data_IF_245680042801
#
_entry.id   IF_245680042801
#
_cell.length_a   1.000
_cell.length_b   1.000
_cell.length_c   1.000
_cell.angle_alpha   90.00
_cell.angle_beta   90.00
_cell.angle_gamma   90.00
#
_symmetry.space_group_name_H-M   'P 1'
#
loop_
_entity.id
_entity.type
_entity.pdbx_description
1 polymer ?
#
# COMPACT_ATOMS: atom_id res chain seq x y z
N UNK A 1 8.36 -1.30 -21.04
CA UNK A 1 8.30 -1.39 -19.54
C UNK A 1 8.34 -0.34 -18.36
N UNK A 2 7.36 -0.72 -17.33
CA UNK A 2 7.17 0.50 -16.78
C UNK A 2 8.28 0.95 -15.26
N UNK A 3 8.66 2.11 -14.74
CA UNK A 3 9.32 2.29 -13.76
C UNK A 3 7.83 2.15 -12.62
N UNK A 4 8.35 1.63 -11.59
CA UNK A 4 7.26 1.02 -10.38
C UNK A 4 8.25 1.74 -9.52
N UNK A 5 7.44 2.30 -8.86
CA UNK A 5 7.46 2.90 -7.14
C UNK A 5 7.15 2.09 -6.25
N UNK A 6 8.01 2.17 -4.33
CA UNK A 6 7.41 1.85 -3.69
C UNK A 6 5.74 1.65 -3.27
N UNK A 7 5.22 0.76 -2.96
CA UNK A 7 3.83 1.34 -2.73
C UNK A 7 3.29 0.25 -1.63
N UNK A 8 1.81 -0.10 -1.47
CA UNK A 8 1.27 -0.47 -0.40
C UNK A 8 -0.17 -0.33 -1.52
N UNK A 9 -0.55 -1.26 -1.56
CA UNK A 9 -2.10 -1.47 -1.60
C UNK A 9 -2.70 -2.49 -1.28
N UNK A 10 -4.02 -2.35 -0.52
CA UNK A 10 -4.68 -3.11 0.13
C UNK A 10 -6.40 -3.32 -0.62
N UNK A 11 -6.77 -4.64 -1.05
CA UNK A 11 -7.62 -5.03 -1.58
C UNK A 11 -8.94 -5.94 -0.47
N UNK A 12 -10.13 -5.68 -0.46
CA UNK A 12 -11.01 -6.43 0.07
C UNK A 12 -11.25 -7.86 -0.92
N UNK A 13 -11.98 -8.38 -0.09
CA UNK A 13 -12.96 -10.12 -1.08
C UNK A 13 -13.57 -9.66 -2.19
N UNK A 14 -13.98 -8.64 -2.08
CA UNK A 14 -14.73 -7.75 -3.07
C UNK A 14 -13.80 -7.43 -4.31
N UNK A 15 -12.73 -7.54 -4.53
CA UNK A 15 -11.68 -6.67 -5.30
C UNK A 15 -11.27 -5.34 -5.05
N UNK A 16 -12.07 -4.63 -4.07
CA UNK A 16 -12.38 -2.80 -3.75
C UNK A 16 -11.09 -2.48 -3.52
N UNK A 17 -10.02 -1.73 -3.56
CA UNK A 17 -8.93 -0.96 -3.29
C UNK A 17 -9.43 -0.43 -1.73
N UNK A 18 -9.36 -1.02 -0.40
CA UNK A 18 -9.47 -0.24 0.74
C UNK A 18 -8.44 0.78 1.51
N UNK A 19 -7.41 0.32 0.83
CA UNK A 19 -6.29 1.65 1.19
C UNK A 19 -5.24 1.36 0.17
N UNK A 20 -4.26 2.58 0.25
CA UNK A 20 -3.63 2.74 -0.64
C UNK A 20 -2.57 3.99 -0.24
N UNK A 21 -1.04 3.36 -0.02
CA UNK A 21 0.35 4.42 0.53
C UNK A 21 1.43 4.21 -0.71
N UNK A 22 1.68 5.49 -1.07
CA UNK A 22 2.94 5.48 -2.26
C UNK A 22 3.61 6.24 -1.29
N UNK A 23 4.89 5.32 -1.39
CA UNK A 23 6.16 5.81 0.15
C UNK A 23 6.62 7.20 -0.83
N UNK A 24 6.80 7.78 0.00
CA UNK A 24 7.57 9.37 -0.59
C UNK A 24 9.40 9.01 -0.83
N UNK A 25 9.57 8.23 -0.58
CA UNK A 25 11.13 7.79 -0.21
C UNK A 25 11.06 6.20 -0.95
N UNK A 26 12.29 5.54 -2.06
CA UNK A 26 11.97 4.11 -2.24
C UNK A 26 12.85 3.11 -1.42
N UNK A 27 13.67 4.01 -0.79
CA UNK A 27 14.64 3.48 0.46
C UNK A 27 13.79 2.91 1.90
N UNK A 28 13.08 4.05 2.25
CA UNK A 28 12.28 3.52 3.34
C UNK A 28 11.29 2.89 3.19
N UNK A 29 10.79 2.42 4.62
CA UNK A 29 9.55 1.40 4.51
C UNK A 29 8.30 2.46 4.71
N UNK A 30 7.28 1.26 3.97
CA UNK A 30 6.19 1.87 4.21
C UNK A 30 5.70 1.49 5.54
N UNK A 31 4.78 2.26 6.10
CA UNK A 31 3.56 2.11 6.98
C UNK A 31 2.99 1.07 7.12
N UNK A 32 3.33 -0.57 7.35
CA UNK A 32 2.90 -1.49 7.82
C UNK A 32 1.68 -1.75 8.72
N UNK A 33 2.00 -0.64 9.88
CA UNK A 33 0.83 -0.79 10.96
C UNK A 33 -0.73 -0.11 10.56
N UNK A 34 -0.44 1.03 9.48
CA UNK A 34 -1.59 1.68 8.80
C UNK A 34 -2.07 0.60 7.87
N UNK A 35 -1.53 0.03 6.95
CA UNK A 35 -1.77 -0.93 6.19
C UNK A 35 -2.78 -1.93 6.82
N UNK A 36 -2.22 -2.50 8.20
CA UNK A 36 -2.66 -3.45 8.37
C UNK A 36 -4.13 -3.47 9.35
N UNK A 37 -3.76 -1.66 10.29
CA UNK A 37 -5.14 -0.88 10.50
C UNK A 37 -6.34 -1.41 9.19
N UNK A 38 -6.55 -1.49 7.99
CA UNK A 38 -7.53 -1.23 6.99
C UNK A 38 -8.13 -2.38 6.59
N UNK A 39 -7.36 -3.42 7.43
CA UNK A 39 -8.27 -4.58 7.61
C UNK A 39 -8.70 -4.88 8.43
N UNK A 40 -8.99 -4.38 9.99
CA UNK A 40 -10.02 -4.49 10.49
C UNK A 40 -11.19 -3.81 10.67
#
# INVERSE_FOLDING_TARGET
>A
AGLFARAIVVIDEEGKVIYTQLVPEIAEEPDYQKALASLS
#
